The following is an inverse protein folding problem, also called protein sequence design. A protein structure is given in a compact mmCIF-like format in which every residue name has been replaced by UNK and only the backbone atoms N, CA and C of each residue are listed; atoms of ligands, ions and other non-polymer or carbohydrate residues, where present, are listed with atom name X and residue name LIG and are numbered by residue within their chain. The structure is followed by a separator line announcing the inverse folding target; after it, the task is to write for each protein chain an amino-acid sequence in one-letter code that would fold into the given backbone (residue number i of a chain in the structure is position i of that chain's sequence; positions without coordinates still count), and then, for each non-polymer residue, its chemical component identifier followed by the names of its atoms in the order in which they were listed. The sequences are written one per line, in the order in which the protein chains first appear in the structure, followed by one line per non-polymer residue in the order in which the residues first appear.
data_IF_653892641599
#
_entry.id   IF_653892641599
#
_cell.length_a   1.000
_cell.length_b   1.000
_cell.length_c   1.000
_cell.angle_alpha   90.00
_cell.angle_beta   90.00
_cell.angle_gamma   90.00
#
_symmetry.space_group_name_H-M   'P 1'
#
loop_
_entity.id
_entity.type
_entity.pdbx_description
1 polymer ?
#
# COMPACT_ATOMS: atom_id res chain seq x y z
N UNK A 1 -6.80 20.40 -8.63
CA UNK A 1 -5.56 20.97 -8.47
C UNK A 1 -4.49 19.92 -8.10
N UNK A 2 -3.57 19.08 -8.49
CA UNK A 2 -2.85 18.09 -7.42
C UNK A 2 -1.79 19.71 -6.90
N UNK A 3 -1.54 18.96 -5.68
CA UNK A 3 -0.51 20.36 -4.38
C UNK A 3 0.71 19.89 -4.69
N UNK A 4 0.72 19.06 -5.51
CA UNK A 4 2.23 18.33 -5.37
C UNK A 4 3.29 17.20 -4.47
N UNK A 5 1.99 17.34 -3.38
CA UNK A 5 2.50 16.78 -2.35
C UNK A 5 1.33 15.59 -1.71
N UNK A 6 0.90 15.10 -2.88
CA UNK A 6 -0.18 14.15 -2.98
C UNK A 6 0.41 12.68 -2.33
N UNK A 7 1.75 12.34 -2.47
CA UNK A 7 2.08 10.85 -1.89
C UNK A 7 3.16 11.32 -0.45
N UNK A 8 2.88 12.28 -0.39
CA UNK A 8 4.26 12.93 0.58
C UNK A 8 4.34 12.69 2.52
N UNK A 9 2.61 12.22 2.52
CA UNK A 9 2.84 11.17 3.89
C UNK A 9 3.78 9.77 3.67
N UNK A 10 3.89 9.09 2.81
CA UNK A 10 5.25 7.97 2.49
C UNK A 10 6.32 8.71 3.31
N UNK A 11 6.76 9.64 3.14
CA UNK A 11 7.82 10.43 3.57
C UNK A 11 8.01 10.85 5.03
N UNK A 12 7.37 10.37 5.79
CA UNK A 12 7.27 10.52 7.66
C UNK A 12 7.93 9.09 7.78
N UNK A 13 8.90 9.28 8.13
CA UNK A 13 10.13 7.78 8.27
C UNK A 13 9.62 7.76 9.82
N UNK A 14 9.61 9.00 10.50
CA UNK A 14 9.91 8.45 11.92
C UNK A 14 8.00 7.74 12.13
N UNK A 15 6.90 8.31 11.61
CA UNK A 15 6.11 7.55 11.76
C UNK A 15 5.93 6.30 11.24
N UNK A 16 6.36 5.75 9.85
CA UNK A 16 6.37 4.38 9.23
C UNK A 16 7.26 3.67 10.36
N UNK A 17 8.47 3.61 10.87
CA UNK A 17 9.47 3.23 11.72
C UNK A 17 8.84 3.02 12.73
N UNK A 18 7.84 4.03 13.56
CA UNK A 18 7.10 3.36 14.88
C UNK A 18 6.12 2.37 14.32
N UNK A 19 5.44 2.36 13.30
CA UNK A 19 4.62 1.71 12.92
C UNK A 19 4.99 0.18 12.90
N UNK A 20 6.17 -0.04 11.74
CA UNK A 20 6.79 -1.17 11.68
C UNK A 20 7.56 -1.67 13.47
N UNK A 21 7.58 -0.82 14.03
CA UNK A 21 7.73 -1.46 15.29
C UNK A 21 7.05 -2.40 15.74
N UNK A 22 5.36 -2.11 15.89
CA UNK A 22 4.13 -2.52 16.28
C UNK A 22 4.19 -3.59 15.40
N UNK A 23 4.58 -4.19 14.52
CA UNK A 23 3.98 -5.36 13.02
C UNK A 23 5.43 -6.27 13.73
N UNK A 24 4.47 -7.53 12.64
CA UNK A 24 5.30 -8.70 12.87
C UNK A 24 5.63 -9.49 11.70
N UNK A 25 4.70 -9.59 11.18
CA UNK A 25 5.25 -9.72 9.07
C UNK A 25 5.75 -8.32 8.47
N UNK A 26 5.63 -8.93 6.93
CA UNK A 26 5.88 -7.34 6.04
C UNK A 26 5.52 -6.62 6.12
N UNK A 27 6.24 -5.63 6.34
CA UNK A 27 5.38 -4.46 6.55
C UNK A 27 4.62 -3.59 5.20
N UNK A 28 4.03 -3.66 4.34
CA UNK A 28 3.77 -3.25 3.08
C UNK A 28 2.97 -1.70 3.13
N UNK A 29 3.01 -1.02 2.11
CA UNK A 29 1.97 0.03 1.87
C UNK A 29 1.91 0.72 0.64
N UNK A 30 0.10 1.30 0.85
CA UNK A 30 0.48 1.80 -0.83
C UNK A 30 -0.27 2.78 -0.81
N UNK A 31 -0.10 3.76 -1.09
CA UNK A 31 -0.38 5.39 -1.52
C UNK A 31 -0.89 5.88 -2.73
N UNK A 32 -2.81 5.20 -2.90
CA UNK A 32 -3.27 4.95 -4.49
C UNK A 32 -3.83 5.94 -4.29
N UNK A 33 -4.56 6.70 -3.57
CA UNK A 33 -4.96 8.22 -3.94
C UNK A 33 -4.77 9.28 -2.72
N UNK A 34 -4.82 10.46 -2.81
CA UNK A 34 -4.38 11.78 -2.21
C UNK A 34 -4.30 12.13 -1.08
N UNK A 35 -6.03 11.30 -0.45
CA UNK A 35 -6.12 11.35 0.88
C UNK A 35 -6.13 9.64 1.74
N UNK A 36 -5.45 8.80 1.18
CA UNK A 36 -5.43 7.40 1.35
C UNK A 36 -3.94 6.68 1.65
N UNK A 37 -2.88 6.76 2.93
CA UNK A 37 -2.64 5.90 2.94
C UNK A 37 -2.71 4.80 3.36
N UNK A 38 -2.38 3.14 3.15
CA UNK A 38 -2.47 2.07 3.09
C UNK A 38 -1.35 1.33 4.09
N UNK A 39 -1.16 0.79 5.09
CA UNK A 39 -0.65 -0.14 6.09
C UNK A 39 -0.67 -1.50 6.30
N UNK A 40 -0.28 -2.61 5.87
CA UNK A 40 -0.33 -3.53 6.11
C UNK A 40 0.83 -4.32 6.70
N UNK A 41 0.37 -5.30 7.52
CA UNK A 41 1.27 -6.49 8.32
C UNK A 41 0.96 -7.76 7.78
N UNK A 42 1.76 -7.89 6.55
CA UNK A 42 1.55 -9.29 5.77
C UNK A 42 2.11 -10.55 6.31
N UNK A 43 1.86 -11.52 6.52
CA UNK A 43 2.22 -12.41 7.14
C UNK A 43 2.38 -13.73 5.80
N UNK A 44 1.36 -14.26 5.08
CA UNK A 44 1.27 -14.84 4.11
C UNK A 44 1.16 -14.38 2.99
N UNK A 45 0.95 -15.23 1.21
CA UNK A 45 0.73 -14.72 0.47
C UNK A 45 -0.62 -13.76 0.19
N UNK A 46 -1.81 -14.76 0.66
CA UNK A 46 -3.11 -14.17 0.79
C UNK A 46 -2.90 -12.57 1.14
N UNK A 47 -2.35 -12.10 1.91
CA UNK A 47 -2.27 -10.90 2.44
C UNK A 47 -1.94 -9.62 1.23
N UNK A 48 -0.71 -10.39 0.49
CA UNK A 48 -0.82 -9.36 -0.55
C UNK A 48 -2.03 -9.50 -1.32
N UNK A 49 -2.69 -10.33 -1.86
CA UNK A 49 -3.81 -10.53 -2.66
C UNK A 49 -4.36 -9.27 -2.19
N UNK A 50 -4.86 -8.93 -0.98
CA UNK A 50 -5.92 -8.32 -0.32
C UNK A 50 -5.48 -6.47 -0.23
N UNK A 51 -4.10 -6.84 -0.43
CA UNK A 51 -3.46 -5.51 -0.55
C UNK A 51 -3.12 -5.18 -2.00
N UNK A 52 -3.30 -6.07 -2.19
CA UNK A 52 -3.38 -5.68 -3.99
C UNK A 52 -4.90 -4.77 -4.53
N UNK A 53 -6.08 -5.54 -4.42
CA UNK A 53 -7.24 -5.65 -4.31
C UNK A 53 -7.56 -4.33 -3.75
N UNK A 54 -7.58 -3.79 -2.78
CA UNK A 54 -7.65 -2.60 -1.90
C UNK A 54 -7.42 -1.47 -2.32
N UNK A 55 -5.53 -1.64 -2.72
CA UNK A 55 -4.72 -0.32 -3.57
C UNK A 55 -5.67 -0.47 -4.84
N UNK A 56 -6.18 -1.19 -5.91
CA UNK A 56 -6.38 -0.61 -7.11
C UNK A 56 -7.76 -0.43 -7.05
N UNK A 57 -8.63 -0.89 -5.57
CA UNK A 57 -10.09 0.02 -6.08
C UNK A 57 -10.01 1.48 -5.45
N UNK A 58 -9.00 1.53 -4.68
CA UNK A 58 -9.05 3.19 -4.71
C UNK A 58 -8.39 4.08 -5.41
N UNK A 59 -7.04 3.30 -6.28
CA UNK A 59 -6.81 3.88 -7.02
C UNK A 59 -7.57 4.00 -8.46
N UNK A 60 -8.61 2.95 -8.41
CA UNK A 60 -9.55 3.19 -9.95
C UNK A 60 -10.52 3.91 -9.36
N UNK A 61 -11.21 3.83 -8.11
CA UNK A 61 -12.52 4.77 -8.02
C UNK A 61 -11.76 6.34 -7.87
N UNK A 62 -10.48 6.65 -7.38
CA UNK A 62 -10.61 8.07 -6.69
C UNK A 62 -10.44 9.06 -8.16
N UNK A 63 -11.17 10.17 -7.24
CA UNK A 63 -10.82 11.06 -8.23
C UNK A 63 -9.39 11.88 -8.36
N UNK A 64 -8.58 11.33 -7.40
CA UNK A 64 -6.97 11.96 -8.11
C UNK A 64 -6.38 10.95 -7.53
N UNK A 65 -5.91 10.11 -8.19
CA UNK A 65 -5.21 8.94 -8.19
C UNK A 65 -3.50 9.04 -8.57
N UNK A 66 -2.96 8.28 -7.69
CA UNK A 66 -1.48 8.60 -7.31
C UNK A 66 -0.69 7.11 -8.08
N UNK A 67 -1.07 6.57 -7.30
CA UNK A 67 -0.24 4.87 -8.00
C UNK A 67 -0.83 3.68 -7.65
N UNK A 68 -0.68 2.88 -8.64
CA UNK A 68 -1.36 1.45 -8.44
C UNK A 68 -0.42 0.60 -7.71
N UNK A 69 0.99 0.82 -7.66
CA UNK A 69 2.13 0.48 -6.96
C UNK A 69 2.12 0.43 -5.20
N UNK A 70 2.42 -0.88 -4.80
CA UNK A 70 2.70 -0.91 -3.29
C UNK A 70 4.42 -1.25 -3.02
N UNK A 71 4.51 -0.87 -1.53
CA UNK A 71 5.94 -0.34 -1.48
C UNK A 71 6.12 -1.65 -0.33
N UNK A 72 7.58 -2.17 -0.23
CA UNK A 72 7.42 -2.72 1.57
C UNK A 72 8.62 -1.94 1.84
N UNK A 73 8.59 -1.66 3.19
CA UNK A 73 9.25 -0.82 4.01
C UNK A 73 10.23 -1.67 4.28
N UNK A 74 11.52 -1.40 4.31
CA UNK A 74 12.75 -2.20 4.81
C UNK A 74 13.50 -0.50 5.25
N UNK A 75 13.81 -1.08 6.70
CA UNK A 75 15.01 -0.20 7.20
C UNK A 75 15.12 1.53 6.43
N UNK A 76 13.99 2.41 6.75
CA UNK A 76 13.69 3.31 5.92
C UNK A 76 13.82 3.71 4.83
N UNK A 77 13.88 2.45 4.05
CA UNK A 77 13.76 2.28 2.35
C UNK A 77 12.37 2.09 1.81
N UNK A 78 11.69 1.85 0.74
CA UNK A 78 10.64 2.06 0.43
C UNK A 78 10.72 1.04 -1.30
N UNK A 79 10.57 0.15 -1.14
CA UNK A 79 11.26 -0.78 -2.53
C UNK A 79 10.08 -1.07 -3.07
N UNK A 80 9.30 -0.54 -4.36
CA UNK A 80 8.44 -1.08 -5.11
C UNK A 80 7.97 -2.25 -5.36
N UNK A 81 6.75 -3.06 -5.05
CA UNK A 81 6.48 -4.38 -5.55
C UNK A 81 5.35 -4.11 -6.12
N UNK A 82 4.93 -5.02 -7.02
CA UNK A 82 4.27 -5.61 -8.33
C UNK A 82 3.63 -6.89 -8.02
N UNK A 83 2.18 -6.85 -7.12
CA UNK A 83 1.32 -7.45 -6.61
C UNK A 83 0.09 -8.12 -8.00
N UNK A 84 0.51 -9.51 -8.26
CA UNK A 84 -0.59 -9.53 -9.15
C UNK A 84 -1.87 -10.26 -8.39
N UNK A 85 -2.65 -9.31 -8.15
CA UNK A 85 -3.83 -9.89 -7.76
C UNK A 85 -4.51 -10.97 -8.35
N UNK A 86 -4.56 -12.48 -7.83
CA UNK A 86 -5.48 -13.49 -8.12
C UNK A 86 -6.57 -13.18 -8.17
N UNK A 87 -7.83 -13.21 -9.20
CA UNK A 87 -9.27 -13.14 -9.22
C UNK A 87 -9.99 -14.65 -8.26
N UNK A 88 -10.18 -14.00 -6.96
CA UNK A 88 -10.93 -15.28 -6.11
C UNK A 88 -12.10 -15.47 -7.42
N UNK A 89 -11.83 -16.76 -8.13
CA UNK A 89 -12.70 -17.47 -8.76
C UNK A 89 -13.89 -17.44 -7.45
N UNK A 90 -15.37 -16.35 -8.01
CA UNK A 90 -16.23 -17.77 -7.44
C UNK A 90 -16.71 -19.00 -7.40
N UNK A 91 -16.27 -20.05 -6.67
CA UNK A 91 -16.77 -21.29 -6.61
C UNK A 91 -18.11 -21.11 -6.81
N UNK A 92 -18.80 -21.68 -7.94
CA UNK A 92 -20.05 -21.56 -8.11
C UNK A 92 -20.83 -23.68 -7.80
#
# INVERSE_FOLDING_TARGET
MNDGYDASRILNLDYLAKMRADLTGEMVLAVPHQDVLIIGDIRDESGYDVMAHVTMQFFAEGMMPITSLSFVYNDGKLEPIFILAKNRKTEE
#
